data_IF_087658787846
#
_entry.id   IF_087658787846
#
_cell.length_a   1.000
_cell.length_b   1.000
_cell.length_c   1.000
_cell.angle_alpha   90.00
_cell.angle_beta   90.00
_cell.angle_gamma   90.00
#
_symmetry.space_group_name_H-M   'P 1'
#
loop_
_entity.id
_entity.type
_entity.pdbx_description
1 polymer ?
#
# COMPACT_ATOMS: atom_id res chain seq x y z
N UNK A 1 -0.80 -12.70 18.12
CA UNK A 1 0.47 -13.19 17.73
C UNK A 1 1.40 -11.70 17.24
N UNK A 2 2.33 -11.07 18.13
CA UNK A 2 3.38 -10.31 17.45
C UNK A 2 3.85 -10.66 15.98
N UNK A 3 3.88 -10.05 15.64
CA UNK A 3 4.87 -10.06 14.01
C UNK A 3 6.32 -9.85 14.31
N UNK A 4 6.95 -11.06 14.81
CA UNK A 4 8.39 -11.33 14.70
C UNK A 4 9.36 -11.26 13.47
N UNK A 5 9.75 -10.02 13.24
CA UNK A 5 10.56 -9.56 11.63
C UNK A 5 11.84 -9.70 12.45
N UNK A 6 12.61 -11.28 10.93
CA UNK A 6 13.54 -11.25 11.34
C UNK A 6 14.77 -10.87 10.44
N UNK A 7 14.40 -9.88 10.06
CA UNK A 7 15.34 -9.19 8.86
C UNK A 7 14.44 -7.44 8.51
N UNK A 8 15.18 -6.80 8.49
CA UNK A 8 14.69 -5.41 8.58
C UNK A 8 14.03 -5.13 6.94
N UNK A 9 14.14 -6.34 5.98
CA UNK A 9 13.42 -6.02 5.00
C UNK A 9 11.57 -7.13 4.89
N UNK A 10 11.50 -7.75 6.11
CA UNK A 10 10.61 -8.12 6.18
C UNK A 10 9.50 -6.94 6.86
N UNK A 11 10.14 -6.18 7.81
CA UNK A 11 9.21 -5.00 8.56
C UNK A 11 9.31 -3.90 7.94
N UNK A 12 10.00 -3.71 6.72
CA UNK A 12 9.78 -2.61 5.41
C UNK A 12 8.62 -3.44 4.11
N UNK A 13 8.95 -4.59 3.91
CA UNK A 13 7.44 -5.33 3.16
C UNK A 13 6.08 -4.87 3.92
N UNK A 14 6.21 -5.76 5.44
CA UNK A 14 4.87 -5.83 6.19
C UNK A 14 4.60 -3.79 6.50
N UNK A 15 5.31 -3.06 6.46
CA UNK A 15 4.78 -1.34 6.10
C UNK A 15 4.08 -1.44 4.88
N UNK A 16 4.90 -1.50 3.79
CA UNK A 16 4.57 -1.31 2.34
C UNK A 16 3.11 -1.96 2.36
N UNK A 17 3.09 -3.20 2.92
CA UNK A 17 1.81 -3.84 2.68
C UNK A 17 0.25 -2.92 3.37
N UNK A 18 0.61 -2.72 4.76
CA UNK A 18 0.06 -2.50 5.27
C UNK A 18 -0.38 -0.72 4.56
N UNK A 19 0.67 -0.34 4.36
CA UNK A 19 -0.06 0.84 3.98
C UNK A 19 -0.90 1.12 2.27
N UNK A 20 -0.42 -0.07 1.27
CA UNK A 20 -0.81 -0.31 0.32
C UNK A 20 -2.53 -0.60 0.49
N UNK A 21 -2.83 -1.78 1.39
CA UNK A 21 -4.11 -1.83 2.12
C UNK A 21 -4.76 -0.75 2.60
N UNK A 22 -3.98 -0.04 2.94
CA UNK A 22 -4.62 1.36 4.00
C UNK A 22 -5.34 2.36 2.75
N UNK A 23 -4.44 2.13 1.62
CA UNK A 23 -4.97 3.54 0.39
C UNK A 23 -6.28 2.94 -0.31
N UNK A 24 -5.93 1.36 -0.34
CA UNK A 24 -6.50 0.73 -0.97
C UNK A 24 -8.18 1.09 -0.43
N UNK A 25 -8.39 0.72 0.97
CA UNK A 25 -9.09 0.76 1.81
C UNK A 25 -10.68 -0.30 1.65
N UNK A 26 -12.00 0.29 0.92
CA UNK A 26 -12.67 -0.24 0.40
C UNK A 26 -12.98 -0.81 -0.89
N UNK A 27 -11.98 0.40 -1.91
CA UNK A 27 -12.05 -0.11 -3.08
C UNK A 27 -11.74 -1.53 -3.78
N UNK A 28 -12.10 -1.99 -4.70
CA UNK A 28 -12.03 -3.32 -5.22
C UNK A 28 -10.52 -3.03 -6.01
N UNK A 29 -10.08 -4.22 -6.57
CA UNK A 29 -8.78 -4.58 -7.03
C UNK A 29 -8.84 -4.25 -8.74
N UNK A 30 -10.22 -3.81 -9.17
CA UNK A 30 -10.61 -3.20 -10.23
C UNK A 30 -10.20 -1.62 -10.41
N UNK A 31 -10.98 -0.98 -9.53
CA UNK A 31 -10.67 0.18 -9.25
C UNK A 31 -9.34 0.77 -8.87
N UNK A 32 -8.08 -0.11 -8.04
CA UNK A 32 -7.29 -0.05 -7.62
C UNK A 32 -6.40 -0.03 -8.58
N UNK A 33 -6.47 -0.73 -9.92
CA UNK A 33 -6.04 -1.39 -11.01
C UNK A 33 -5.90 0.07 -12.01
N UNK A 34 -7.54 0.67 -12.01
CA UNK A 34 -7.76 2.12 -12.87
C UNK A 34 -6.66 3.03 -12.43
N UNK A 35 -6.45 3.52 -10.99
CA UNK A 35 -6.11 4.43 -10.21
C UNK A 35 -4.56 4.26 -10.36
N UNK A 36 -4.14 3.27 -10.10
CA UNK A 36 -2.17 2.54 -10.94
C UNK A 36 -2.15 2.70 -12.17
N UNK A 37 -3.13 2.58 -13.32
CA UNK A 37 -2.95 2.47 -14.54
C UNK A 37 -2.30 0.96 -15.27
N UNK A 38 -2.60 0.20 -14.46
CA UNK A 38 -2.56 -1.45 -14.21
C UNK A 38 -4.18 -2.26 -14.43
N UNK A 39 -4.28 -3.48 -14.63
CA UNK A 39 -5.53 -4.47 -14.58
C UNK A 39 -5.37 -4.91 -13.39
N UNK A 40 -7.02 -5.47 -12.72
CA UNK A 40 -6.83 -5.62 -11.01
C UNK A 40 -6.42 -7.20 -10.85
N UNK A 41 -5.74 -8.17 -11.72
CA UNK A 41 -5.05 -8.74 -11.19
C UNK A 41 -3.30 -8.54 -11.18
N UNK A 42 -2.82 -7.33 -11.50
CA UNK A 42 -1.71 -6.83 -11.47
C UNK A 42 -1.53 -6.26 -10.00
N UNK A 43 -2.81 -5.58 -9.78
CA UNK A 43 -3.50 -4.81 -8.40
C UNK A 43 -3.38 -5.62 -7.47
N UNK A 44 -4.00 -7.00 -7.22
CA UNK A 44 -3.92 -8.10 -6.70
C UNK A 44 -2.68 -8.79 -6.54
N UNK A 45 -1.85 -9.03 -7.14
CA UNK A 45 -0.34 -9.58 -7.04
C UNK A 45 0.33 -8.23 -6.58
N UNK A 46 0.45 -7.14 -6.46
CA UNK A 46 1.20 -6.13 -5.52
C UNK A 46 0.51 -6.06 -4.19
N UNK A 47 -0.80 -6.23 -3.79
CA UNK A 47 -1.47 -6.79 -2.33
C UNK A 47 -0.70 -7.89 -1.86
N UNK A 48 -0.11 -9.18 -2.33
CA UNK A 48 0.47 -10.23 -1.93
C UNK A 48 1.55 -10.04 -1.88
N UNK A 49 2.61 -9.35 -2.80
CA UNK A 49 3.49 -9.09 -2.90
C UNK A 49 4.30 -6.84 -2.95
N UNK A 50 4.08 -7.19 -2.10
CA UNK A 50 4.40 -5.43 -2.10
C UNK A 50 5.73 -5.06 -2.48
N UNK A 51 6.69 -5.26 -2.82
CA UNK A 51 7.86 -4.88 -3.25
C UNK A 51 8.10 -5.18 -4.93
N UNK A 52 7.36 -5.75 -5.17
CA UNK A 52 6.98 -5.19 -7.15
C UNK A 52 5.57 -4.20 -6.94
N UNK A 53 5.52 -2.77 -6.18
CA UNK A 53 5.02 -2.10 -6.52
C UNK A 53 6.09 -1.10 -6.76
N UNK A 54 5.91 -0.59 -8.42
CA UNK A 54 6.60 0.79 -8.81
C UNK A 54 6.37 1.77 -8.42
N UNK A 55 7.82 2.89 -8.07
CA UNK A 55 7.69 4.45 -7.88
C UNK A 55 6.11 4.92 -8.69
N UNK A 56 6.15 4.51 -10.04
CA UNK A 56 5.01 5.03 -10.79
C UNK A 56 3.48 4.63 -10.29
N UNK A 57 3.22 3.46 -9.39
CA UNK A 57 2.00 3.16 -9.37
C UNK A 57 2.13 3.63 -7.32
N UNK A 58 2.67 4.10 -7.41
CA UNK A 58 3.27 4.29 -5.56
C UNK A 58 2.70 5.95 -5.60
N UNK A 59 3.10 6.68 -6.38
CA UNK A 59 3.23 8.26 -6.75
C UNK A 59 1.40 8.40 -7.19
N UNK A 60 0.28 7.60 -8.44
CA UNK A 60 -0.33 7.50 -8.72
C UNK A 60 -1.25 7.55 -7.64
N UNK A 61 -1.50 6.48 -6.79
CA UNK A 61 -1.87 6.03 -5.73
C UNK A 61 -1.83 7.19 -4.61
N UNK A 62 -0.74 7.39 -4.61
CA UNK A 62 -0.65 8.74 -3.15
C UNK A 62 -1.24 9.92 -3.82
N UNK A 63 -0.95 10.02 -5.10
CA UNK A 63 -1.74 11.63 -5.84
C UNK A 63 -3.42 11.50 -5.48
N UNK A 64 -3.59 10.24 -5.72
CA UNK A 64 -5.51 10.22 -6.07
C UNK A 64 -5.71 10.05 -4.47
N UNK A 65 -5.12 9.25 -3.77
CA UNK A 65 -5.85 8.88 -2.40
C UNK A 65 -5.48 10.36 -0.75
N UNK A 66 -4.49 11.27 -1.99
CA UNK A 66 -4.12 12.92 -1.16
C UNK A 66 -3.31 12.73 -0.37
N UNK A 67 -2.19 11.22 0.01
CA UNK A 67 -1.23 10.70 0.59
C UNK A 67 0.07 11.40 0.26
N UNK A 68 1.08 11.96 0.89
CA UNK A 68 2.28 12.60 1.09
C UNK A 68 2.76 11.11 0.51
N UNK A 69 3.86 11.03 -0.65
CA UNK A 69 4.44 10.05 -0.79
C UNK A 69 5.16 9.60 0.16
N UNK A 70 6.09 10.45 0.53
CA UNK A 70 7.27 10.18 2.07
C UNK A 70 6.39 9.59 3.74
N UNK A 71 5.51 9.97 3.59
CA UNK A 71 4.32 9.14 4.43
C UNK A 71 4.47 7.80 4.07
N UNK A 72 3.97 7.31 2.82
CA UNK A 72 3.57 5.91 2.38
C UNK A 72 4.74 5.17 2.53
N UNK A 73 6.15 5.93 2.25
CA UNK A 73 7.35 4.90 2.49
C UNK A 73 8.59 5.32 3.40
N UNK A 74 7.93 6.03 4.08
CA UNK A 74 8.87 6.40 5.09
C UNK A 74 8.84 5.66 6.92
N UNK A 75 7.34 5.63 6.51
CA UNK A 75 6.25 4.95 7.84
C UNK A 75 5.04 4.32 7.60
N UNK A 76 4.26 3.63 8.56
CA UNK A 76 3.25 3.29 8.77
C UNK A 76 2.05 4.17 8.81
N UNK A 77 1.23 4.58 7.83
CA UNK A 77 -0.09 5.28 7.37
C UNK A 77 -0.91 5.34 8.72
N UNK A 78 -0.79 6.54 9.53
CA UNK A 78 -2.05 6.29 10.85
C UNK A 78 -3.14 7.19 9.92
N UNK A 79 -4.22 6.29 9.55
CA UNK A 79 -5.22 6.43 8.86
C UNK A 79 -5.86 7.19 10.81
N UNK A 80 -6.17 8.43 10.21
CA UNK A 80 -6.94 9.32 11.30
C UNK A 80 -8.38 8.90 11.21
N UNK A 81 -8.56 7.74 12.11
CA UNK A 81 -10.09 7.29 12.17
C UNK A 81 -10.78 5.91 12.80
N UNK A 82 -9.31 4.97 13.39
CA UNK A 82 -9.24 3.92 14.18
C UNK A 82 -9.80 3.96 15.71
N UNK A 83 -10.88 4.38 16.12
CA UNK A 83 -11.44 4.64 17.50
C UNK A 83 -12.40 4.41 17.25
N UNK A 84 -13.64 3.34 16.92
CA UNK A 84 -14.70 3.17 16.99
C UNK A 84 -14.83 1.59 17.53
#
# INVERSE_FOLDING_TARGET
MPKTYLRQIDRFVGMIKANYMAAKGGKSFAELGRICGTCASTAYNRAKDPLELTLGEVYMLCNHEKIPITDFVGGELKLRGGDA
#
